data_IF_239665563254
#
_entry.id   IF_239665563254
#
_cell.length_a   1.000
_cell.length_b   1.000
_cell.length_c   1.000
_cell.angle_alpha   90.00
_cell.angle_beta   90.00
_cell.angle_gamma   90.00
#
_symmetry.space_group_name_H-M   'P 1'
#
loop_
_entity.id
_entity.type
_entity.pdbx_description
1 polymer ?
#
# COMPACT_ATOMS: atom_id res chain seq x y z
N UNK A 1 -8.77 -14.93 -23.25
CA UNK A 1 -7.88 -14.40 -22.23
C UNK A 1 -6.77 -14.03 -22.89
N UNK A 2 -5.97 -12.75 -23.17
CA UNK A 2 -4.64 -12.90 -23.66
C UNK A 2 -3.93 -12.90 -23.24
N UNK A 3 -3.35 -13.98 -22.93
CA UNK A 3 -2.40 -14.18 -21.68
C UNK A 3 -0.70 -13.49 -22.38
N UNK A 4 -0.27 -13.14 -23.29
CA UNK A 4 1.22 -12.43 -23.26
C UNK A 4 1.16 -11.19 -23.13
N UNK A 5 -0.40 -10.55 -22.77
CA UNK A 5 -0.84 -9.18 -22.30
C UNK A 5 -0.49 -9.16 -20.98
N UNK A 6 -1.20 -10.61 -20.58
CA UNK A 6 -0.95 -10.54 -19.17
C UNK A 6 0.24 -10.61 -18.03
N UNK A 7 1.28 -11.54 -19.29
CA UNK A 7 2.50 -11.78 -18.93
C UNK A 7 3.14 -10.12 -18.94
N UNK A 8 3.30 -9.68 -19.75
CA UNK A 8 3.24 -8.34 -19.81
C UNK A 8 3.42 -7.30 -18.86
N UNK A 9 1.88 -7.23 -18.38
CA UNK A 9 1.07 -6.55 -16.91
C UNK A 9 2.12 -6.92 -15.61
N UNK A 10 2.42 -8.46 -15.68
CA UNK A 10 2.69 -8.88 -14.47
C UNK A 10 4.50 -8.55 -14.18
N UNK A 11 5.14 -8.76 -15.18
CA UNK A 11 6.07 -8.25 -15.32
C UNK A 11 6.98 -6.91 -15.07
N UNK A 12 5.70 -6.51 -15.48
CA UNK A 12 6.02 -4.62 -15.45
C UNK A 12 5.90 -4.19 -14.21
N UNK A 13 4.72 -4.53 -12.91
CA UNK A 13 4.68 -4.46 -11.78
C UNK A 13 5.74 -5.45 -10.80
N UNK A 14 6.39 -6.71 -11.55
CA UNK A 14 6.94 -7.15 -10.93
C UNK A 14 8.39 -6.20 -10.78
N UNK A 15 8.67 -4.98 -11.96
CA UNK A 15 10.02 -4.62 -12.03
C UNK A 15 9.81 -3.37 -11.39
N UNK A 16 8.78 -2.39 -10.87
CA UNK A 16 8.77 -1.25 -10.59
C UNK A 16 9.38 -0.45 -9.29
N UNK A 17 10.56 -1.58 -8.45
CA UNK A 17 11.43 -1.18 -7.70
C UNK A 17 12.70 -1.96 -8.22
N UNK A 18 13.10 -2.29 -9.39
CA UNK A 18 14.16 -2.96 -10.07
C UNK A 18 14.88 -2.11 -10.80
N UNK A 19 15.82 -2.16 -10.86
CA UNK A 19 16.82 -1.56 -11.92
C UNK A 19 17.59 -2.54 -12.06
N UNK A 20 18.18 -2.58 -13.34
CA UNK A 20 18.70 -3.44 -14.61
C UNK A 20 19.08 -4.90 -13.49
N UNK A 21 17.51 -5.66 -13.90
CA UNK A 21 17.70 -6.90 -13.25
C UNK A 21 17.92 -7.97 -14.34
N UNK A 22 19.10 -8.20 -14.01
CA UNK A 22 19.43 -9.91 -14.83
C UNK A 22 18.47 -11.20 -14.80
N UNK A 23 17.54 -11.54 -13.87
CA UNK A 23 16.81 -12.46 -13.41
C UNK A 23 15.20 -11.90 -13.67
N UNK A 24 14.48 -12.67 -14.04
CA UNK A 24 13.17 -13.38 -13.83
C UNK A 24 12.31 -12.26 -12.72
N UNK A 25 12.21 -11.18 -12.29
CA UNK A 25 11.60 -10.92 -11.04
C UNK A 25 10.10 -11.36 -10.90
N UNK A 26 9.88 -11.24 -9.35
CA UNK A 26 8.64 -11.88 -8.67
C UNK A 26 7.79 -10.99 -8.38
N UNK A 27 6.45 -10.92 -8.45
CA UNK A 27 5.61 -9.43 -8.16
C UNK A 27 5.22 -9.90 -6.41
N UNK A 28 5.54 -9.18 -5.74
CA UNK A 28 5.10 -8.94 -4.65
C UNK A 28 4.10 -7.96 -4.39
N UNK A 29 3.37 -8.48 -3.42
CA UNK A 29 1.96 -7.68 -2.99
C UNK A 29 1.87 -6.71 -2.85
N UNK A 30 2.76 -5.66 -2.57
CA UNK A 30 2.46 -4.78 -2.41
C UNK A 30 2.03 -3.84 -3.64
N UNK A 31 3.31 -4.31 -5.01
CA UNK A 31 3.12 -4.07 -5.77
C UNK A 31 1.60 -4.55 -6.76
N UNK A 32 0.79 -5.67 -6.17
CA UNK A 32 -0.04 -6.42 -6.55
C UNK A 32 -1.17 -4.96 -6.01
N UNK A 33 -1.34 -4.69 -4.95
CA UNK A 33 -2.10 -3.53 -4.94
C UNK A 33 -1.67 -2.32 -5.36
N UNK A 34 -0.62 -1.67 -5.64
CA UNK A 34 -0.72 -0.65 -6.70
C UNK A 34 -1.53 -1.29 -7.97
N UNK A 35 -1.18 -1.96 -8.71
CA UNK A 35 -2.12 -2.99 -9.60
C UNK A 35 -3.52 -2.22 -9.30
N UNK A 36 -3.87 -2.70 -8.11
CA UNK A 36 -5.69 -3.11 -7.88
C UNK A 36 -5.91 -1.76 -7.85
N UNK A 37 -5.28 -0.29 -7.21
CA UNK A 37 -5.10 0.73 -7.19
C UNK A 37 -5.19 1.25 -8.38
N UNK A 38 -4.50 1.16 -9.40
CA UNK A 38 -3.86 1.50 -10.79
C UNK A 38 -5.00 1.34 -11.53
N UNK A 39 -6.46 0.26 -11.62
CA UNK A 39 -7.14 -0.65 -12.51
C UNK A 39 -8.67 0.23 -11.75
N UNK A 40 -7.87 0.76 -10.87
CA UNK A 40 -9.58 1.52 -10.19
C UNK A 40 -10.16 0.85 -9.29
N UNK A 41 -10.05 -0.14 -8.46
CA UNK A 41 -10.83 -1.06 -8.01
C UNK A 41 -11.17 -0.50 -6.95
N UNK A 42 -10.48 0.26 -6.18
CA UNK A 42 -11.01 1.08 -5.06
C UNK A 42 -12.10 2.11 -5.23
N UNK A 43 -12.04 2.75 -6.34
CA UNK A 43 -13.14 3.93 -6.70
C UNK A 43 -14.69 2.61 -7.25
N UNK A 44 -14.58 1.43 -7.60
CA UNK A 44 -15.60 0.82 -7.68
C UNK A 44 -16.60 0.12 -6.66
N UNK A 45 -15.69 0.10 -5.72
CA UNK A 45 -16.70 -0.19 -3.68
C UNK A 45 -15.77 -1.39 -3.60
N UNK A 46 -14.68 -1.72 -4.33
CA UNK A 46 -14.00 -2.55 -3.23
C UNK A 46 -12.59 -2.30 -2.83
N UNK A 47 -12.32 -2.34 -1.20
CA UNK A 47 -11.37 -1.69 -0.71
C UNK A 47 -10.16 -3.03 -0.69
N UNK A 48 -9.04 -2.68 -0.92
CA UNK A 48 -7.65 -3.01 -0.88
C UNK A 48 -7.99 -4.67 0.46
N UNK A 49 -8.63 -3.95 1.81
CA UNK A 49 -8.76 -5.06 3.08
C UNK A 49 -10.10 -5.73 2.16
N UNK A 50 -10.83 -5.79 2.29
CA UNK A 50 -12.13 -6.50 1.12
C UNK A 50 -11.22 -7.68 0.31
N UNK A 51 -10.55 -6.77 -1.00
CA UNK A 51 -9.82 -7.66 -1.94
C UNK A 51 -8.91 -8.89 -1.34
N UNK A 52 -7.86 -8.41 -0.43
CA UNK A 52 -7.31 -9.26 0.74
C UNK A 52 -8.07 -10.37 1.31
N UNK A 53 -8.89 -9.60 2.13
CA UNK A 53 -9.36 -11.10 3.01
C UNK A 53 -10.37 -11.73 1.75
N UNK A 54 -10.89 -11.12 0.81
CA UNK A 54 -11.42 -12.48 -0.13
C UNK A 54 -10.96 -13.64 -1.15
N UNK A 55 -9.54 -12.76 -0.88
CA UNK A 55 -8.53 -13.22 -1.49
C UNK A 55 -7.75 -14.83 -0.83
N UNK A 56 -7.46 -14.48 0.39
CA UNK A 56 -7.18 -15.30 1.20
C UNK A 56 -8.40 -16.54 2.20
N UNK A 57 -9.62 -16.04 1.83
CA UNK A 57 -10.92 -16.92 2.24
C UNK A 57 -10.49 -18.55 0.59
N UNK A 58 -10.38 -18.18 0.38
CA UNK A 58 -9.86 -18.53 -0.67
C UNK A 58 -8.65 -19.60 -0.45
N UNK A 59 -8.98 -21.19 -0.10
CA UNK A 59 -7.24 -21.86 -0.36
C UNK A 59 -6.28 -22.34 -1.28
N UNK A 60 -7.44 -21.83 -2.50
CA UNK A 60 -6.87 -21.89 -3.42
C UNK A 60 -5.74 -21.41 -3.99
N UNK A 61 -5.87 -20.02 -3.35
CA UNK A 61 -4.67 -18.54 -3.75
C UNK A 61 -3.46 -18.90 -2.86
N UNK A 62 -3.20 -19.88 -1.86
CA UNK A 62 -1.98 -19.93 -1.89
C UNK A 62 -1.45 -18.26 -1.39
N UNK A 63 -2.46 -17.81 -0.94
CA UNK A 63 -1.84 -16.36 0.17
C UNK A 63 -1.48 -16.55 1.00
N UNK A 64 -0.03 -16.75 1.82
CA UNK A 64 0.20 -16.98 3.02
C UNK A 64 -0.41 -16.47 3.95
N UNK A 65 -0.56 -15.09 3.85
CA UNK A 65 -0.76 -14.07 4.77
C UNK A 65 -2.26 -13.29 4.42
N UNK A 66 -2.84 -12.91 5.47
CA UNK A 66 -4.05 -11.64 4.77
C UNK A 66 -3.18 -10.67 4.25
N UNK A 67 -2.45 -10.12 5.23
CA UNK A 67 -1.90 -8.34 5.01
C UNK A 67 -0.49 -8.25 4.64
N UNK A 68 0.45 -9.18 4.48
CA UNK A 68 1.77 -9.44 4.69
C UNK A 68 2.32 -8.26 2.96
N UNK A 69 2.40 -7.36 2.63
CA UNK A 69 3.20 -6.46 1.93
C UNK A 69 4.44 -7.05 0.93
N UNK A 70 5.06 -7.98 1.73
CA UNK A 70 6.41 -8.14 1.03
C UNK A 70 6.27 -9.75 0.32
N UNK A 71 4.79 -10.05 1.11
CA UNK A 71 4.65 -11.84 0.22
C UNK A 71 4.87 -11.73 -1.44
N UNK A 72 5.77 -13.04 -2.21
CA UNK A 72 5.88 -13.12 -3.45
C UNK A 72 4.67 -13.47 -3.66
N UNK A 73 4.19 -13.05 -5.10
CA UNK A 73 2.89 -13.26 -5.75
C UNK A 73 3.15 -14.34 -7.06
N UNK A 74 3.18 -15.06 -6.99
CA UNK A 74 3.20 -16.25 -9.06
C UNK A 74 2.66 -15.42 -9.58
N UNK A 75 2.96 -15.64 -11.22
CA UNK A 75 1.99 -15.57 -11.88
C UNK A 75 0.66 -15.70 -11.92
N UNK A 76 0.80 -17.09 -11.40
CA UNK A 76 -0.53 -18.20 -11.38
C UNK A 76 -1.54 -17.65 -10.38
N UNK A 77 -0.78 -17.41 -8.68
CA UNK A 77 -1.69 -16.21 -8.24
C UNK A 77 -2.07 -14.81 -8.53
N UNK A 78 -1.70 -14.14 -9.14
CA UNK A 78 -1.37 -13.05 -10.06
C UNK A 78 -2.82 -13.24 -10.91
N UNK A 79 -2.81 -14.13 -11.69
CA UNK A 79 -4.33 -14.72 -12.37
C UNK A 79 -5.20 -14.79 -11.56
N UNK A 80 -5.17 -15.76 -10.45
CA UNK A 80 -6.10 -16.12 -9.46
C UNK A 80 -6.86 -14.33 -8.68
N UNK A 81 -6.10 -13.57 -8.45
CA UNK A 81 -6.15 -12.25 -7.92
C UNK A 81 -6.74 -11.64 -9.31
N UNK A 82 -6.97 -11.81 -10.03
CA UNK A 82 -7.12 -10.83 -11.03
C UNK A 82 -8.71 -11.66 -11.13
N UNK A 83 -8.76 -12.49 -11.83
CA UNK A 83 -9.66 -13.40 -11.05
C UNK A 83 -10.53 -13.08 -9.75
N UNK A 84 -10.10 -13.33 -8.73
CA UNK A 84 -11.22 -13.24 -7.75
C UNK A 84 -11.69 -11.54 -7.16
N UNK A 85 -10.85 -10.65 -7.99
CA UNK A 85 -10.98 -9.62 -7.65
C UNK A 85 -12.50 -8.93 -8.83
N UNK A 86 -12.39 -9.53 -10.48
CA UNK A 86 -13.32 -9.41 -11.03
C UNK A 86 -14.78 -10.40 -10.33
N UNK A 87 -14.26 -11.33 -9.69
CA UNK A 87 -15.91 -11.64 -8.72
C UNK A 87 -16.17 -10.95 -7.97
N UNK A 88 -15.54 -9.91 -6.79
CA UNK A 88 -15.48 -9.46 -5.71
C UNK A 88 -16.45 -8.37 -6.11
N UNK A 89 -15.57 -7.88 -7.37
CA UNK A 89 -16.40 -6.30 -7.50
C UNK A 89 -17.60 -6.46 -8.16
N UNK A 90 -17.94 -7.49 -9.00
CA UNK A 90 -19.48 -8.18 -9.22
C UNK A 90 -20.17 -8.37 -7.94
N UNK A 91 -20.24 -9.08 -6.78
CA UNK A 91 -20.64 -9.16 -5.80
C UNK A 91 -20.89 -7.42 -5.27
N UNK A 92 -19.85 -6.82 -5.07
CA UNK A 92 -19.76 -5.57 -4.91
C UNK A 92 -20.80 -4.35 -5.43
N UNK A 93 -20.81 -4.74 -6.74
CA UNK A 93 -21.36 -3.42 -7.91
C UNK A 93 -22.99 -3.81 -7.81
N UNK A 94 -23.70 -5.17 -7.96
CA UNK A 94 -24.56 -5.95 -8.34
C UNK A 94 -24.92 -6.52 -7.18
N UNK A 95 -26.37 -5.84 -6.64
CA UNK A 95 -27.24 -6.65 -5.54
C UNK A 95 -27.99 -7.56 -6.65
N UNK A 96 -27.25 -8.96 -6.45
CA UNK A 96 -28.20 -10.20 -6.74
C UNK A 96 -28.80 -10.16 -8.02
N UNK A 97 -28.14 -9.76 -9.13
CA UNK A 97 -28.67 -9.50 -10.65
C UNK A 97 -28.32 -10.82 -11.36
N UNK A 98 -27.82 -11.92 -11.04
CA UNK A 98 -27.77 -13.22 -11.57
C UNK A 98 -28.24 -14.34 -10.80
N UNK A 99 -30.02 -13.88 -11.19
CA UNK A 99 -30.97 -15.12 -10.65
C UNK A 99 -30.63 -16.34 -11.55
N UNK A 100 -29.67 -16.11 -12.92
CA UNK A 100 -29.68 -17.50 -13.17
C UNK A 100 -28.27 -17.19 -13.68
N UNK A 101 -27.24 -18.20 -13.45
CA UNK A 101 -26.05 -18.71 -14.14
C UNK A 101 -26.19 -19.56 -15.34
N UNK A 102 -26.01 -18.78 -16.53
CA UNK A 102 -25.83 -19.18 -17.73
C UNK A 102 -24.53 -19.84 -17.68
N UNK A 103 -24.08 -20.89 -18.91
CA UNK A 103 -22.57 -21.43 -18.46
C UNK A 103 -21.79 -20.67 -19.75
N UNK A 104 -20.67 -20.31 -18.86
CA UNK A 104 -19.66 -19.33 -19.58
C UNK A 104 -19.75 -17.86 -18.65
N UNK A 105 -20.48 -17.39 -17.79
CA UNK A 105 -21.10 -16.47 -17.26
C UNK A 105 -19.51 -15.76 -16.75
N UNK A 106 -19.19 -16.99 -16.23
CA UNK A 106 -18.06 -16.69 -15.01
C UNK A 106 -16.75 -15.62 -16.29
N UNK A 107 -16.92 -16.49 -17.65
CA UNK A 107 -15.56 -16.27 -18.57
C UNK A 107 -16.02 -15.02 -19.10
N UNK A 108 -17.30 -14.34 -19.34
CA UNK A 108 -17.40 -13.38 -19.61
C UNK A 108 -17.47 -11.99 -18.33
N UNK A 109 -17.51 -12.19 -16.95
CA UNK A 109 -17.44 -11.13 -16.47
C UNK A 109 -15.98 -11.27 -16.16
N UNK A 110 -15.03 -12.26 -16.54
CA UNK A 110 -13.41 -12.28 -16.00
C UNK A 110 -12.82 -11.37 -17.32
N UNK A 111 -13.93 -11.99 -18.69
CA UNK A 111 -13.13 -10.90 -19.64
C UNK A 111 -13.68 -9.63 -19.65
N UNK A 112 -14.76 -9.28 -19.28
CA UNK A 112 -14.92 -7.66 -19.11
C UNK A 112 -14.23 -6.97 -17.99
N UNK A 113 -14.18 -7.50 -16.76
CA UNK A 113 -13.21 -6.90 -16.18
C UNK A 113 -12.18 -6.36 -16.75
N UNK A 114 -11.15 -7.42 -17.90
CA UNK A 114 -9.92 -7.32 -18.08
C UNK A 114 -9.80 -6.26 -19.25
N UNK A 115 -10.83 -6.45 -20.26
CA UNK A 115 -11.20 -5.33 -21.27
C UNK A 115 -11.48 -3.97 -20.39
N UNK A 116 -12.52 -3.35 -19.50
CA UNK A 116 -13.12 -2.45 -18.86
C UNK A 116 -12.19 -1.69 -18.07
N UNK A 117 -11.33 -2.89 -17.38
CA UNK A 117 -10.20 -2.71 -15.76
C UNK A 117 -8.81 -2.60 -16.20
N UNK A 118 -8.43 -4.13 -16.44
CA UNK A 118 -7.04 -4.38 -16.72
C UNK A 118 -6.24 -3.60 -17.57
N UNK A 119 -6.73 -3.86 -18.91
CA UNK A 119 -6.14 -3.47 -20.20
C UNK A 119 -5.91 -1.83 -20.28
N UNK A 120 -6.84 -0.81 -20.10
CA UNK A 120 -7.32 0.21 -20.19
C UNK A 120 -5.63 1.02 -18.92
N UNK A 121 -6.05 0.85 -18.07
CA UNK A 121 -5.32 1.07 -16.39
C UNK A 121 -4.04 0.83 -16.31
N UNK A 122 -3.82 -0.35 -16.34
CA UNK A 122 -2.34 -1.11 -15.63
C UNK A 122 -1.41 -0.23 -16.33
N UNK A 123 -0.36 -0.07 -15.74
CA UNK A 123 0.67 0.63 -15.87
C UNK A 123 0.50 2.22 -15.69
N UNK A 124 -0.67 3.00 -15.46
CA UNK A 124 -0.86 4.03 -15.10
C UNK A 124 -0.88 4.07 -13.50
N UNK A 125 0.07 4.72 -13.41
CA UNK A 125 0.57 4.48 -12.03
C UNK A 125 -0.21 5.70 -10.97
N UNK A 126 -0.84 5.50 -9.77
CA UNK A 126 -0.77 6.29 -9.09
C UNK A 126 -0.37 6.68 -8.15
N UNK A 127 -0.08 7.58 -7.81
CA UNK A 127 1.06 7.85 -6.48
C UNK A 127 2.04 7.66 -6.97
N UNK A 128 3.30 8.38 -5.97
CA UNK A 128 4.62 8.27 -6.17
C UNK A 128 5.62 7.80 -4.73
N UNK A 129 5.09 6.62 -3.93
CA UNK A 129 5.85 6.68 -2.97
C UNK A 129 6.38 5.26 -3.35
N UNK A 130 5.63 4.25 -4.06
CA UNK A 130 6.47 3.40 -4.66
C UNK A 130 7.29 3.05 -5.76
N UNK A 131 7.59 4.40 -6.09
CA UNK A 131 8.43 4.66 -7.37
C UNK A 131 9.29 5.75 -7.25
N UNK A 132 8.67 6.96 -7.32
CA UNK A 132 9.46 8.10 -6.77
C UNK A 132 10.49 7.97 -5.40
N UNK A 133 9.93 7.57 -4.49
CA UNK A 133 9.82 8.29 -2.78
C UNK A 133 10.18 6.77 -2.23
N UNK A 134 10.57 5.57 -3.17
CA UNK A 134 10.18 4.06 -2.46
C UNK A 134 11.35 3.97 -1.45
N UNK A 135 12.76 4.43 -1.56
CA UNK A 135 13.47 4.79 -0.55
C UNK A 135 13.96 5.70 0.13
N UNK A 136 13.24 6.70 0.41
CA UNK A 136 12.77 7.71 1.39
C UNK A 136 13.03 7.15 2.83
N UNK A 137 12.36 6.44 2.86
CA UNK A 137 12.78 5.57 4.57
C UNK A 137 12.68 4.19 4.23
N UNK A 138 13.47 3.48 5.60
CA UNK A 138 13.24 1.94 5.53
C UNK A 138 12.11 1.67 5.66
N UNK A 139 11.37 0.83 4.70
CA UNK A 139 9.89 0.32 4.44
C UNK A 139 9.07 -0.39 5.04
N UNK A 140 10.10 -1.72 5.44
CA UNK A 140 10.10 -3.00 6.43
C UNK A 140 9.96 -2.22 8.01
N UNK A 141 10.50 -0.62 8.63
CA UNK A 141 10.32 -0.11 9.55
C UNK A 141 9.17 0.57 9.47
N UNK A 142 8.81 1.15 8.39
CA UNK A 142 7.08 2.07 8.54
C UNK A 142 6.13 1.10 8.18
N UNK A 143 6.47 -0.42 7.58
CA UNK A 143 5.54 -1.70 8.13
C UNK A 143 4.97 -1.74 9.40
N UNK A 144 5.81 -2.07 10.20
CA UNK A 144 6.45 -2.59 11.60
C UNK A 144 5.52 -1.46 12.55
N UNK A 145 5.54 -0.25 12.29
CA UNK A 145 5.08 0.82 12.95
C UNK A 145 3.86 0.55 12.44
N UNK A 146 3.30 0.64 11.13
CA UNK A 146 1.86 0.12 10.96
C UNK A 146 0.94 -1.10 11.90
N UNK A 147 1.49 -2.07 12.00
CA UNK A 147 1.79 -3.45 12.53
C UNK A 147 1.32 -2.70 14.03
N UNK A 148 1.73 -2.08 14.69
CA UNK A 148 2.00 -1.43 16.22
C UNK A 148 0.23 -1.02 16.00
N UNK A 149 -0.14 -0.30 15.02
CA UNK A 149 -1.86 0.68 15.07
C UNK A 149 -2.28 -0.64 15.04
N UNK A 150 -2.35 -1.80 14.63
CA UNK A 150 -2.90 -2.39 14.19
C UNK A 150 -2.93 -2.84 12.78
N UNK A 151 -3.64 -3.86 12.46
CA UNK A 151 -4.05 -4.85 10.77
C UNK A 151 -5.13 -4.97 10.89
N UNK A 152 -5.98 -5.12 9.65
CA UNK A 152 -6.23 -3.62 9.01
C UNK A 152 -6.87 -2.99 10.36
N UNK A 153 -6.50 -1.66 10.70
CA UNK A 153 -6.90 -0.95 11.52
C UNK A 153 -8.15 0.40 10.66
N UNK A 154 -9.11 0.84 11.45
CA UNK A 154 -9.59 1.81 11.14
C UNK A 154 -9.13 3.32 10.89
N UNK A 155 -9.50 4.20 10.14
CA UNK A 155 -9.20 5.53 10.28
C UNK A 155 -9.52 6.17 11.40
N UNK A 156 -10.33 6.25 12.19
CA UNK A 156 -10.41 6.49 13.98
C UNK A 156 -9.05 5.50 14.42
N UNK A 157 -8.65 5.10 14.30
CA UNK A 157 -7.55 4.14 15.04
C UNK A 157 -6.25 5.04 14.30
N UNK A 158 -5.93 5.02 13.14
CA UNK A 158 -5.23 5.63 12.51
C UNK A 158 -5.24 7.04 13.18
N UNK A 159 -5.92 7.78 13.16
CA UNK A 159 -6.06 9.28 13.53
C UNK A 159 -5.78 9.42 15.08
N UNK A 160 -6.33 8.49 15.79
CA UNK A 160 -5.88 8.45 17.20
C UNK A 160 -4.86 7.86 17.91
N UNK A 161 -3.77 7.25 17.17
CA UNK A 161 -2.28 6.58 17.18
C UNK A 161 -1.63 7.68 16.51
N UNK A 162 -1.78 9.00 15.53
CA UNK A 162 -1.03 9.84 14.72
C UNK A 162 -1.62 11.24 15.18
N UNK A 163 -2.79 11.54 15.38
CA UNK A 163 -2.61 13.08 15.30
C UNK A 163 -3.29 13.07 17.17
N UNK A 164 -2.67 13.70 17.70
CA UNK A 164 -3.02 14.12 18.58
C UNK A 164 -3.26 15.46 18.93
N UNK A 165 -3.94 16.15 20.33
CA UNK A 165 -3.94 17.44 20.69
C UNK A 165 -2.69 17.88 21.17
N UNK A 166 -2.35 19.41 20.83
CA UNK A 166 -1.58 20.30 20.83
C UNK A 166 -0.91 19.40 22.32
N UNK A 167 0.22 19.33 22.20
CA UNK A 167 1.22 19.35 23.57
C UNK A 167 0.45 17.76 24.29
N UNK A 168 0.41 16.74 23.46
CA UNK A 168 0.14 15.36 23.77
C UNK A 168 1.06 14.66 23.15
N UNK A 169 1.89 13.54 23.62
CA UNK A 169 2.52 12.67 22.80
C UNK A 169 1.81 11.72 22.24
N UNK A 170 1.54 11.11 20.54
CA UNK A 170 0.88 10.18 20.20
C UNK A 170 0.97 8.93 20.73
N UNK A 171 -0.17 8.05 21.05
CA UNK A 171 0.53 7.20 21.42
C UNK A 171 1.30 5.98 20.90
N UNK A 172 1.59 6.20 19.66
CA UNK A 172 2.33 5.71 18.64
C UNK A 172 3.72 5.53 19.64
N UNK A 173 3.96 6.78 20.32
CA UNK A 173 5.47 6.91 20.80
C UNK A 173 6.32 6.42 22.06
N UNK A 174 5.02 5.80 22.59
CA UNK A 174 5.41 4.88 23.53
C UNK A 174 6.11 3.64 22.72
N UNK A 175 6.15 3.67 21.79
CA UNK A 175 6.25 1.96 20.77
C UNK A 175 8.21 2.61 20.41
N UNK A 176 8.58 3.26 19.92
CA UNK A 176 9.43 3.63 19.83
C UNK A 176 10.55 3.86 21.18
N UNK A 177 11.31 3.39 21.63
CA UNK A 177 12.14 3.55 22.53
C UNK A 177 13.02 5.16 22.20
N UNK A 178 12.36 5.64 23.46
CA UNK A 178 13.43 6.94 23.21
C UNK A 178 14.92 6.91 23.34
N UNK A 179 15.80 5.95 23.68
CA UNK A 179 16.85 5.32 23.67
C UNK A 179 17.51 5.85 22.51
N UNK A 180 16.38 5.64 21.20
CA UNK A 180 17.10 5.39 19.68
C UNK A 180 16.77 6.66 19.34
N UNK A 181 17.43 7.71 19.23
CA UNK A 181 17.76 8.82 18.91
C UNK A 181 18.75 8.78 17.28
N UNK A 182 17.67 8.66 16.13
CA UNK A 182 18.47 8.64 14.88
C UNK A 182 19.50 10.00 14.75
N UNK A 183 20.45 10.20 15.30
CA UNK A 183 21.27 11.07 14.63
C UNK A 183 21.16 11.83 13.62
N UNK A 184 20.69 11.37 12.48
CA UNK A 184 20.69 11.59 11.25
C UNK A 184 19.69 10.59 10.70
N UNK A 185 18.91 11.22 9.90
CA UNK A 185 18.14 10.34 8.26
C UNK A 185 19.49 10.38 7.92
N UNK A 186 19.92 9.05 7.43
CA UNK A 186 21.02 8.36 6.63
C UNK A 186 19.88 8.23 4.89
N UNK A 187 20.59 8.74 4.14
CA UNK A 187 19.82 8.11 3.12
C UNK A 187 20.22 6.47 2.67
N UNK A 188 19.45 5.58 1.88
CA UNK A 188 19.68 4.51 2.26
C UNK A 188 19.05 3.88 0.78
N UNK A 189 18.82 2.84 0.46
CA UNK A 189 17.91 1.73 -0.45
C UNK A 189 17.32 1.40 -0.13
N UNK A 190 16.33 0.81 -0.05
CA UNK A 190 15.24 -0.49 0.40
C UNK A 190 15.67 -1.39 -1.06
N UNK A 191 15.91 -2.73 -0.55
CA UNK A 191 16.78 -3.78 -1.23
C UNK A 191 16.42 -5.04 -0.80
N UNK A 192 15.66 -6.03 -1.32
CA UNK A 192 15.71 -7.34 -1.26
C UNK A 192 16.64 -7.93 -1.65
N UNK A 193 17.49 -8.95 -0.83
CA UNK A 193 18.59 -9.61 -0.59
C UNK A 193 17.62 -11.36 -1.18
N UNK A 194 18.55 -12.18 -1.32
CA UNK A 194 18.05 -13.52 -1.16
C UNK A 194 17.58 -14.09 0.07
N UNK A 195 15.95 -14.42 -0.24
CA UNK A 195 15.18 -14.90 0.86
C UNK A 195 14.09 -14.13 0.97
N UNK A 196 13.94 -13.38 0.08
CA UNK A 196 12.53 -12.38 0.07
C UNK A 196 12.55 -11.23 1.37
N UNK A 197 13.19 -11.21 2.20
CA UNK A 197 13.26 -10.38 3.27
C UNK A 197 13.30 -8.80 2.79
N UNK A 198 13.47 -7.53 3.28
CA UNK A 198 13.57 -6.39 2.37
C UNK A 198 14.29 -5.94 3.72
N UNK A 199 15.79 -5.47 3.47
CA UNK A 199 16.48 -4.63 4.09
C UNK A 199 16.87 -3.28 3.70
N UNK A 200 17.30 -2.02 4.66
CA UNK A 200 17.03 -1.07 4.24
C UNK A 200 18.68 -0.62 4.13
N UNK A 201 19.75 -0.65 2.78
CA UNK A 201 21.07 -0.63 2.58
C UNK A 201 21.52 0.89 2.80
N UNK A 202 22.33 1.66 3.65
CA UNK A 202 22.56 3.10 4.12
C UNK A 202 23.80 3.12 2.83
N UNK A 203 23.67 4.31 2.53
CA UNK A 203 24.81 5.04 2.20
C UNK A 203 25.95 5.20 2.70
N UNK A 204 27.07 4.77 2.64
CA UNK A 204 28.09 4.72 3.61
C UNK A 204 28.60 6.34 4.07
N UNK A 205 29.01 7.13 4.36
CA UNK A 205 28.61 8.54 5.05
C UNK A 205 30.17 8.86 3.86
N UNK A 206 30.95 8.29 3.65
CA UNK A 206 32.22 8.56 2.87
C UNK A 206 31.95 9.05 1.41
N UNK A 207 30.88 9.47 0.83
CA UNK A 207 30.21 9.76 -0.03
C UNK A 207 29.18 10.77 -0.09
N UNK A 208 28.83 11.06 0.97
CA UNK A 208 27.55 11.67 1.71
C UNK A 208 28.49 13.54 2.00
N UNK A 209 29.55 13.55 1.91
CA UNK A 209 30.24 15.02 2.04
C UNK A 209 28.99 16.25 1.03
N UNK A 210 27.73 16.53 1.06
CA UNK A 210 27.03 17.79 1.00
C UNK A 210 26.03 17.26 0.69
N UNK A 211 24.63 17.49 1.27
CA UNK A 211 23.43 18.29 1.07
C UNK A 211 22.61 18.07 3.13
N UNK A 212 22.80 18.40 3.56
CA UNK A 212 22.23 18.82 4.73
C UNK A 212 22.85 20.23 5.38
N UNK A 213 22.99 21.78 5.27
CA UNK A 213 23.24 22.70 6.15
C UNK A 213 22.94 22.44 7.43
N UNK A 214 23.81 22.64 8.65
CA UNK A 214 23.19 22.78 10.09
C UNK A 214 22.31 23.50 10.14
N UNK A 215 20.91 23.38 10.69
CA UNK A 215 19.78 24.28 11.07
C UNK A 215 20.49 25.28 11.68
N UNK A 216 20.66 26.79 11.38
CA UNK A 216 21.40 27.57 11.86
C UNK A 216 19.68 28.22 12.66
N UNK A 217 19.98 28.89 13.55
CA UNK A 217 18.65 29.42 14.72
C UNK A 217 18.10 27.97 15.63
N UNK A 218 18.70 28.39 17.07
CA UNK A 218 17.90 27.47 17.96
C UNK A 218 16.61 28.11 18.14
N UNK A 219 15.23 27.68 17.38
CA UNK A 219 14.13 27.47 17.81
C UNK A 219 13.56 26.61 18.72
N UNK A 220 12.63 27.10 19.35
CA UNK A 220 12.17 26.34 20.40
C UNK A 220 11.62 24.96 20.05
N UNK A 221 12.43 24.08 19.46
CA UNK A 221 12.19 22.55 17.96
C UNK A 221 11.82 21.43 18.87
N UNK A 222 10.32 21.69 19.02
CA UNK A 222 9.33 20.88 19.03
C UNK A 222 10.34 19.02 19.25
N UNK A 223 10.45 18.63 20.29
CA UNK A 223 11.52 16.81 20.08
C UNK A 223 11.09 15.89 18.93
N UNK A 224 9.65 16.53 18.30
CA UNK A 224 9.03 15.52 17.41
C UNK A 224 9.12 16.16 16.27
N UNK A 225 9.79 17.27 15.82
CA UNK A 225 9.77 17.86 15.06
C UNK A 225 11.02 17.15 13.86
N UNK A 226 11.70 16.58 14.01
CA UNK A 226 12.55 15.55 14.02
C UNK A 226 12.66 14.11 13.53
N UNK A 227 11.07 13.87 13.38
CA UNK A 227 10.62 12.64 13.82
C UNK A 227 9.93 11.89 12.87
N UNK A 228 9.37 10.73 12.61
CA UNK A 228 8.71 9.75 12.09
C UNK A 228 7.30 10.29 12.51
N UNK A 229 6.79 11.69 13.42
CA UNK A 229 5.32 12.11 14.27
C UNK A 229 5.42 13.09 13.73
N UNK A 230 5.82 13.61 12.64
CA UNK A 230 5.40 14.32 11.46
C UNK A 230 4.40 14.67 10.84
N UNK A 231 3.24 13.47 11.27
CA UNK A 231 1.70 13.40 11.35
C UNK A 231 1.29 14.24 12.56
N UNK A 232 1.35 14.74 13.47
CA UNK A 232 0.96 15.52 14.85
C UNK A 232 1.14 16.88 14.24
N UNK A 233 1.96 17.19 13.34
CA UNK A 233 2.01 18.53 12.76
C UNK A 233 0.89 19.09 11.85
N UNK A 234 0.60 17.85 10.93
CA UNK A 234 -0.27 17.82 10.06
C UNK A 234 -1.61 18.07 10.23
N UNK A 235 -1.64 17.86 11.47
CA UNK A 235 -3.09 17.34 12.00
C UNK A 235 -4.20 17.01 11.40
N UNK A 236 -5.27 16.23 12.00
CA UNK A 236 -6.68 15.42 11.87
C UNK A 236 -6.79 16.05 10.31
N UNK A 237 -7.36 17.08 9.97
CA UNK A 237 -7.83 17.82 8.83
C UNK A 237 -6.78 17.63 7.70
N UNK A 238 -5.29 17.24 7.46
CA UNK A 238 -4.69 17.49 6.33
C UNK A 238 -4.49 16.25 6.10
N UNK A 239 -4.32 15.05 7.09
CA UNK A 239 -4.08 13.66 7.11
C UNK A 239 -5.75 13.29 6.42
N UNK A 240 -6.84 13.71 7.13
CA UNK A 240 -7.98 13.00 6.23
C UNK A 240 -7.98 13.34 5.45
N UNK A 241 -7.72 14.45 4.26
CA UNK A 241 -7.81 15.04 3.13
C UNK A 241 -6.59 13.79 2.84
N UNK A 242 -5.35 14.07 2.91
CA UNK A 242 -4.88 12.95 2.15
C UNK A 242 -5.51 11.48 2.34
N UNK A 243 -5.78 10.98 3.20
CA UNK A 243 -6.40 9.45 3.22
C UNK A 243 -7.61 9.09 2.11
N UNK A 244 -8.58 10.29 2.42
CA UNK A 244 -9.56 10.60 1.20
C UNK A 244 -9.34 10.76 0.21
N UNK A 245 -7.84 11.02 -0.56
CA UNK A 245 -7.52 11.49 -1.91
C UNK A 245 -7.09 9.77 -2.43
N UNK A 246 -6.70 8.48 -1.86
CA UNK A 246 -6.80 7.57 -1.88
C UNK A 246 -7.74 6.70 -1.76
N UNK A 247 -8.10 7.07 -0.59
CA UNK A 247 -9.60 5.60 -0.24
C UNK A 247 -10.74 6.52 -0.65
N UNK A 248 -11.13 6.70 -1.69
CA UNK A 248 -12.68 7.99 -2.22
C UNK A 248 -13.79 7.19 -1.68
N UNK A 249 -14.01 5.65 -0.92
CA UNK A 249 -15.10 5.46 -0.54
C UNK A 249 -14.88 5.60 1.09
N UNK A 250 -13.75 6.07 2.06
CA UNK A 250 -14.02 6.66 2.59
C UNK A 250 -15.11 7.77 3.27
N UNK A 251 -15.98 8.37 1.83
CA UNK A 251 -16.82 8.86 2.35
C UNK A 251 -17.85 8.30 1.98
N UNK A 252 -19.27 8.18 3.04
CA UNK A 252 -20.76 7.24 2.73
C UNK A 252 -21.51 7.94 1.84
N UNK A 253 -22.25 7.61 1.62
CA UNK A 253 -23.25 7.70 0.40
C UNK A 253 -24.03 9.18 0.89
N UNK A 254 -24.00 9.45 2.28
CA UNK A 254 -24.24 10.62 1.88
C UNK A 254 -23.61 11.85 2.53
N UNK A 255 -22.58 11.77 1.74
CA UNK A 255 -21.08 12.47 1.53
C UNK A 255 -20.40 12.80 3.27
N UNK A 256 -20.89 11.93 4.40
CA UNK A 256 -20.13 11.51 5.32
C UNK A 256 -18.59 10.90 5.77
N UNK A 257 -17.43 11.10 6.38
CA UNK A 257 -16.36 10.44 6.60
C UNK A 257 -16.88 9.17 7.38
N UNK A 258 -16.69 8.01 6.60
CA UNK A 258 -16.77 6.76 7.69
C UNK A 258 -15.61 6.84 8.00
N UNK A 259 -15.46 7.00 9.52
CA UNK A 259 -14.17 6.45 10.39
C UNK A 259 -14.10 5.22 10.64
N UNK A 260 -14.82 4.41 10.77
CA UNK A 260 -14.92 2.70 10.31
C UNK A 260 -13.88 2.26 9.12
N UNK A 261 -13.58 2.69 8.29
CA UNK A 261 -12.99 2.77 6.99
C UNK A 261 -11.79 1.67 7.26
N UNK A 262 -11.61 0.52 6.66
CA UNK A 262 -10.09 -0.01 7.31
C UNK A 262 -9.42 0.20 6.36
N UNK A 263 -8.41 0.57 6.74
CA UNK A 263 -6.66 1.35 6.37
C UNK A 263 -5.75 -0.27 6.01
N UNK A 264 -5.26 -0.13 4.80
CA UNK A 264 -4.73 -0.82 3.98
C UNK A 264 -3.26 -0.37 4.22
N UNK A 265 -1.65 -0.95 4.62
CA UNK A 265 -0.58 -0.33 4.56
C UNK A 265 -0.11 0.46 3.33
N UNK A 266 -0.30 0.11 1.97
CA UNK A 266 -0.09 1.34 0.52
C UNK A 266 -0.75 2.26 0.55
#
# INVERSE_FOLDING_TARGET
MNLPKLTEIYNQYATIAGNDINFKSVLTRIFLWQLLRDIKLTHQGVSLVEADLFLADNPSSCIESNHYPFEPIYFWQFLQSLFGCSWLLLLSTKNQKYDHFTSGIISKIFKEFLEENVFPNAGKFQGSSLTEYKDLVPIQCVYELYLKIGEPHSAREFLYFTCTKKNKDPPCCAVLNEDIKPKTITDGNNAVPIGYQIIYLQVKEDQVASRIEPPTEEENIDAFSKSLYTFRKLGKKKIMQCVTKICPRIYSADGKVNMDYKLSFP
#
